data_IF_447164735445
#
_entry.id   IF_447164735445
#
_cell.length_a   1.000
_cell.length_b   1.000
_cell.length_c   1.000
_cell.angle_alpha   90.00
_cell.angle_beta   90.00
_cell.angle_gamma   90.00
#
_symmetry.space_group_name_H-M   'P 1'
#
loop_
_entity.id
_entity.type
_entity.pdbx_description
1 polymer ?
#
# COMPACT_ATOMS: atom_id res chain seq x y z
N UNK A 1 -7.67 -10.44 -22.73
CA UNK A 1 -8.01 -9.98 -21.78
C UNK A 1 -7.11 -8.90 -20.64
N UNK A 2 -7.01 -7.82 -20.38
CA UNK A 2 -6.96 -6.94 -19.46
C UNK A 2 -6.37 -7.59 -18.35
N UNK A 3 -5.50 -7.89 -18.16
CA UNK A 3 -5.32 -7.80 -16.25
C UNK A 3 -5.18 -6.32 -15.21
N UNK A 4 -6.06 -6.60 -14.46
CA UNK A 4 -6.23 -5.50 -13.27
C UNK A 4 -4.60 -5.74 -12.45
N UNK A 5 -3.89 -4.72 -12.86
CA UNK A 5 -2.83 -5.11 -11.55
C UNK A 5 -3.31 -5.21 -10.13
N UNK A 6 -2.49 -5.82 -9.60
CA UNK A 6 -2.11 -6.05 -7.99
C UNK A 6 -2.70 -5.51 -7.35
N UNK A 7 -2.00 -3.94 -7.58
CA UNK A 7 -2.39 -2.56 -6.91
C UNK A 7 -3.65 -1.35 -7.69
N UNK A 8 -3.90 -2.23 -8.78
CA UNK A 8 -4.85 -1.11 -9.42
C UNK A 8 -6.21 -0.65 -8.76
N UNK A 9 -7.22 -1.24 -9.45
CA UNK A 9 -8.35 -0.29 -9.29
C UNK A 9 -8.94 0.47 -7.43
N UNK A 10 -8.59 0.95 -6.55
CA UNK A 10 -8.92 0.73 -5.38
C UNK A 10 -9.97 1.61 -5.21
N UNK A 11 -11.18 1.38 -4.37
CA UNK A 11 -12.73 2.43 -4.18
C UNK A 11 -12.43 3.55 -2.98
N UNK A 12 -12.37 4.28 -3.39
CA UNK A 12 -12.62 5.94 -2.35
C UNK A 12 -12.25 5.67 -1.30
N UNK A 13 -11.25 6.12 -0.25
CA UNK A 13 -11.84 5.87 1.41
C UNK A 13 -10.71 4.29 1.70
N UNK A 14 -10.56 3.18 0.83
CA UNK A 14 -9.63 2.22 0.74
C UNK A 14 -8.59 2.52 0.87
N UNK A 15 -8.08 1.17 1.33
CA UNK A 15 -6.56 0.78 1.62
C UNK A 15 -6.75 -0.55 1.16
N UNK A 16 -6.04 -0.80 0.12
CA UNK A 16 -5.67 -2.49 -0.04
C UNK A 16 -4.33 -2.77 0.14
N UNK A 17 -3.68 -3.71 0.79
CA UNK A 17 -2.49 -3.73 1.13
C UNK A 17 -2.11 -5.52 1.22
N UNK A 18 -1.24 -6.10 0.70
CA UNK A 18 -0.45 -7.48 0.08
C UNK A 18 0.52 -7.37 0.83
N UNK A 19 0.58 -8.44 1.89
CA UNK A 19 1.92 -9.32 2.14
C UNK A 19 3.29 -8.86 1.13
N UNK A 20 4.98 -9.09 1.50
CA UNK A 20 5.43 -8.72 0.55
C UNK A 20 6.77 -9.83 1.69
N UNK A 21 7.33 -10.08 0.35
CA UNK A 21 8.92 -10.68 1.09
C UNK A 21 9.57 -9.96 1.64
N UNK A 22 9.95 -9.71 2.65
CA UNK A 22 10.93 -9.13 3.87
C UNK A 22 12.22 -9.38 3.60
N UNK A 23 12.84 -8.44 3.32
CA UNK A 23 14.58 -8.84 2.55
C UNK A 23 15.63 -8.24 3.79
N UNK A 24 15.22 -7.21 4.30
CA UNK A 24 15.57 -6.35 5.34
C UNK A 24 14.65 -6.20 6.14
N UNK A 25 15.40 -5.77 7.78
CA UNK A 25 14.49 -5.62 8.65
C UNK A 25 14.04 -4.44 8.64
N UNK A 26 14.11 -3.25 7.51
CA UNK A 26 13.82 -2.33 7.23
C UNK A 26 12.49 -1.98 5.95
N UNK A 27 12.20 -3.45 5.63
CA UNK A 27 11.52 -3.77 4.08
C UNK A 27 10.38 -3.50 5.02
N UNK A 28 9.02 -3.13 4.51
CA UNK A 28 7.69 -3.25 5.04
C UNK A 28 6.98 -4.21 5.08
N UNK A 29 6.37 -4.94 6.08
CA UNK A 29 5.86 -5.82 5.78
C UNK A 29 4.61 -6.59 4.98
N UNK A 30 4.18 -5.08 4.13
CA UNK A 30 2.58 -4.91 3.28
C UNK A 30 3.19 -3.92 2.64
N UNK A 31 2.42 -4.02 1.56
CA UNK A 31 2.28 -2.93 0.25
C UNK A 31 1.26 -2.86 -0.14
N UNK A 32 0.71 -1.49 -0.58
CA UNK A 32 -0.46 -1.47 -1.61
C UNK A 32 -0.83 -0.07 -2.23
N UNK A 33 -1.70 -0.07 -2.01
CA UNK A 33 -2.38 1.59 -2.09
C UNK A 33 -3.27 2.08 -1.73
N UNK A 34 -3.62 3.28 -1.42
CA UNK A 34 -4.73 3.97 -0.59
C UNK A 34 -5.38 4.97 -1.67
N UNK A 35 -6.53 5.25 -2.07
CA UNK A 35 -7.04 6.06 -2.68
C UNK A 35 -7.89 6.77 -2.05
N UNK A 36 -7.19 8.66 -2.31
CA UNK A 36 -7.94 9.03 -1.03
C UNK A 36 -8.42 10.64 -1.82
N UNK A 37 -9.33 11.20 -1.46
CA UNK A 37 -9.93 12.60 -2.53
C UNK A 37 -9.64 12.62 -3.58
N UNK A 38 -10.13 10.97 -4.40
CA UNK A 38 -9.33 10.97 -6.08
C UNK A 38 -8.25 10.56 -6.43
N UNK A 39 -7.38 10.73 -5.32
CA UNK A 39 -5.94 10.56 -5.71
C UNK A 39 -5.23 9.24 -5.05
N UNK A 40 -4.22 8.35 -5.53
CA UNK A 40 -4.17 7.49 -5.12
C UNK A 40 -2.45 7.23 -5.22
N UNK A 41 -2.54 6.61 -3.68
CA UNK A 41 -0.90 6.93 -3.14
C UNK A 41 -0.43 5.15 -2.91
N UNK A 42 0.59 5.27 -2.77
CA UNK A 42 1.33 4.21 -2.64
C UNK A 42 1.72 4.06 -0.98
N UNK A 43 1.17 3.08 -0.40
CA UNK A 43 1.19 2.81 0.90
C UNK A 43 2.32 1.16 1.47
N UNK A 44 3.29 1.68 2.47
CA UNK A 44 3.85 0.86 3.09
C UNK A 44 3.57 0.50 4.85
N UNK A 45 3.38 -0.83 5.10
CA UNK A 45 3.13 -0.94 6.50
C UNK A 45 4.05 -1.57 7.43
N UNK A 46 4.41 -1.13 8.12
CA UNK A 46 5.04 -2.04 9.12
C UNK A 46 4.43 -2.62 10.11
N UNK A 47 4.36 -3.77 10.52
CA UNK A 47 4.12 -4.56 11.74
C UNK A 47 4.64 -3.97 12.91
N UNK A 48 4.10 -3.42 13.62
CA UNK A 48 4.67 -3.40 15.39
C UNK A 48 4.03 -4.45 16.36
N UNK A 49 4.87 -4.27 17.52
CA UNK A 49 3.78 -5.22 18.72
C UNK A 49 2.79 -4.34 18.88
N UNK A 50 2.55 -2.91 19.26
CA UNK A 50 1.93 -2.47 19.63
C UNK A 50 1.08 -1.15 18.63
N UNK A 51 1.36 -1.64 17.60
CA UNK A 51 0.80 -0.52 16.27
C UNK A 51 1.06 -1.20 14.71
N UNK A 52 0.66 -0.53 13.85
CA UNK A 52 0.90 -0.57 12.72
C UNK A 52 1.25 1.00 12.32
N UNK A 53 2.67 0.45 11.79
CA UNK A 53 3.04 2.04 11.06
C UNK A 53 3.06 2.08 9.62
N UNK A 54 2.62 2.99 9.52
CA UNK A 54 2.17 3.21 7.88
C UNK A 54 3.07 4.50 7.44
N UNK A 55 3.27 4.34 5.85
CA UNK A 55 4.16 5.41 5.01
C UNK A 55 2.93 5.68 3.47
N UNK A 56 2.60 6.88 3.23
CA UNK A 56 2.19 7.04 2.32
C UNK A 56 2.88 8.01 1.64
N UNK A 57 2.84 7.36 0.11
CA UNK A 57 3.64 8.39 -0.90
C UNK A 57 2.78 9.03 -2.53
N UNK A 58 2.71 10.09 -2.44
CA UNK A 58 1.82 10.33 -3.91
C UNK A 58 2.21 9.26 -4.94
N UNK A 59 1.75 9.08 -5.88
CA UNK A 59 2.01 8.66 -6.96
C UNK A 59 2.08 9.22 -8.17
N UNK A 60 3.35 9.15 -9.01
CA UNK A 60 3.63 10.35 -9.47
C UNK A 60 2.99 10.18 -10.77
N UNK A 61 2.23 11.11 -11.08
CA UNK A 61 1.38 10.91 -12.72
C UNK A 61 1.25 11.31 -13.45
#
# INVERSE_FOLDING_TARGET
MPRTPKYGVVPEGRLYAFPVVQKDIHDPDYRGTVKLRGKQYLASLWSRSDRIDMRIEEVPG
#
